data_IF_805564870327
#
_entry.id   IF_805564870327
#
_cell.length_a   1.000
_cell.length_b   1.000
_cell.length_c   1.000
_cell.angle_alpha   90.00
_cell.angle_beta   90.00
_cell.angle_gamma   90.00
#
_symmetry.space_group_name_H-M   'P 1'
#
loop_
_entity.id
_entity.type
_entity.pdbx_description
1 polymer ?
#
# COMPACT_ATOMS: atom_id res chain seq x y z
N UNK A 1 1.09 -48.11 -3.15
CA UNK A 1 1.33 -46.56 -2.60
C UNK A 1 1.67 -45.83 -4.37
N UNK A 2 0.89 -45.15 -4.93
CA UNK A 2 1.31 -44.12 -6.03
C UNK A 2 1.30 -42.40 -5.97
N UNK A 3 2.43 -41.94 -5.88
CA UNK A 3 2.72 -40.70 -5.97
C UNK A 3 3.07 -40.42 -7.39
N UNK A 4 2.45 -38.82 -7.49
CA UNK A 4 3.11 -38.24 -8.82
C UNK A 4 3.77 -37.14 -8.41
N UNK A 5 4.69 -36.13 -8.81
CA UNK A 5 4.76 -34.93 -8.63
C UNK A 5 4.74 -33.98 -10.04
N UNK A 6 5.46 -32.94 -10.11
CA UNK A 6 5.54 -32.04 -11.16
C UNK A 6 6.90 -32.04 -11.49
N UNK A 7 7.43 -31.06 -12.30
CA UNK A 7 8.97 -31.20 -12.75
C UNK A 7 9.72 -29.99 -11.38
N UNK A 8 8.64 -29.25 -10.54
CA UNK A 8 9.31 -28.69 -9.25
C UNK A 8 9.23 -29.54 -8.29
N UNK A 9 9.13 -30.77 -8.03
CA UNK A 9 8.80 -31.59 -6.99
C UNK A 9 7.84 -31.26 -6.08
N UNK A 10 6.79 -30.53 -7.02
CA UNK A 10 5.56 -30.35 -5.96
C UNK A 10 4.69 -31.66 -6.13
N UNK A 11 4.03 -32.22 -5.19
CA UNK A 11 3.57 -33.32 -5.44
C UNK A 11 2.18 -33.31 -5.99
N UNK A 12 1.36 -33.78 -7.06
CA UNK A 12 0.25 -33.78 -7.69
C UNK A 12 -0.50 -33.91 -7.51
N UNK A 13 -0.49 -35.48 -7.06
CA UNK A 13 -1.41 -36.33 -6.72
C UNK A 13 -1.34 -37.88 -5.33
N UNK A 14 -1.31 -38.26 -4.73
CA UNK A 14 -0.75 -39.47 -4.01
C UNK A 14 -2.17 -39.92 -3.52
N UNK A 15 -2.08 -41.27 -3.94
CA UNK A 15 -2.90 -42.52 -3.64
C UNK A 15 -2.45 -43.85 -2.78
N UNK A 16 -3.47 -43.76 -1.81
CA UNK A 16 -3.13 -45.40 -1.34
C UNK A 16 -4.14 -46.06 -1.70
N UNK A 17 -3.61 -48.03 -2.61
CA UNK A 17 -4.11 -48.68 -2.76
C UNK A 17 -4.46 -49.47 -1.57
N UNK A 18 -5.35 -50.37 -1.97
CA UNK A 18 -5.25 -51.84 -1.63
C UNK A 18 -6.72 -52.98 -1.98
N UNK A 19 -5.88 -53.64 -2.42
CA UNK A 19 -6.03 -54.89 -3.41
C UNK A 19 -6.56 -56.42 -2.46
N UNK A 20 -8.20 -56.18 -3.19
CA UNK A 20 -8.93 -57.74 -2.43
C UNK A 20 -9.55 -59.04 -3.72
N UNK A 21 -9.10 -59.48 -3.30
CA UNK A 21 -9.30 -60.83 -4.50
C UNK A 21 -10.62 -62.16 -4.10
N UNK A 22 -11.27 -62.57 -4.81
CA UNK A 22 -12.60 -63.46 -3.81
C UNK A 22 -11.75 -64.95 -3.26
N UNK A 23 -10.22 -64.81 -3.93
CA UNK A 23 -9.82 -65.97 -4.01
C UNK A 23 -9.19 -66.52 -2.78
N UNK A 24 -8.87 -66.23 -1.38
CA UNK A 24 -8.45 -66.54 0.01
C UNK A 24 -9.56 -66.93 0.41
N UNK A 25 -9.30 -68.56 0.55
CA UNK A 25 -10.04 -69.58 1.00
C UNK A 25 -10.08 -69.10 2.86
N UNK A 26 -11.50 -68.50 3.22
CA UNK A 26 -11.80 -67.80 4.30
C UNK A 26 -13.09 -67.94 4.72
N UNK A 27 -13.32 -68.65 5.46
CA UNK A 27 -14.65 -69.49 5.76
C UNK A 27 -15.49 -68.59 5.66
N UNK A 28 -15.55 -67.15 5.50
CA UNK A 28 -16.58 -66.08 5.85
C UNK A 28 -16.49 -65.37 4.44
N UNK A 29 -17.27 -65.04 3.79
CA UNK A 29 -17.11 -63.93 2.84
C UNK A 29 -17.03 -62.43 3.57
N UNK A 30 -16.22 -61.79 2.84
CA UNK A 30 -15.99 -60.46 3.03
C UNK A 30 -16.30 -59.63 2.49
N UNK A 31 -16.77 -58.91 3.43
CA UNK A 31 -17.31 -57.15 2.33
C UNK A 31 -16.26 -55.91 1.70
N UNK A 32 -16.31 -55.59 0.61
CA UNK A 32 -15.76 -54.40 0.50
C UNK A 32 -15.44 -53.31 1.75
N UNK A 33 -16.55 -52.90 2.75
CA UNK A 33 -16.29 -52.21 3.41
C UNK A 33 -15.62 -52.58 4.90
N UNK A 34 -15.38 -53.85 4.79
CA UNK A 34 -14.82 -54.13 5.85
C UNK A 34 -13.15 -53.89 6.04
N UNK A 35 -12.58 -53.36 4.82
CA UNK A 35 -11.46 -53.06 4.65
C UNK A 35 -11.35 -51.33 4.46
N UNK A 36 -12.38 -50.38 4.25
CA UNK A 36 -12.59 -49.51 4.16
C UNK A 36 -11.34 -48.65 5.53
N UNK A 37 -12.09 -49.36 6.35
CA UNK A 37 -11.56 -48.36 8.20
C UNK A 37 -9.78 -48.52 7.68
N UNK A 38 -9.06 -49.59 7.50
CA UNK A 38 -7.86 -50.53 7.41
C UNK A 38 -7.29 -49.59 6.42
N UNK A 39 -7.57 -49.13 5.01
CA UNK A 39 -7.43 -48.47 4.17
C UNK A 39 -7.42 -46.89 4.31
N UNK A 40 -8.37 -46.28 4.75
CA UNK A 40 -8.05 -45.04 5.46
C UNK A 40 -6.75 -44.90 6.85
N UNK A 41 -7.18 -45.74 7.75
CA UNK A 41 -6.17 -45.69 8.45
C UNK A 41 -4.46 -45.55 7.97
N UNK A 42 -3.92 -46.57 6.87
CA UNK A 42 -2.91 -46.52 6.28
C UNK A 42 -2.38 -45.22 5.51
N UNK A 43 -3.73 -44.78 4.74
CA UNK A 43 -3.79 -43.52 3.77
C UNK A 43 -3.72 -42.24 4.61
N UNK A 44 -3.67 -41.98 6.11
CA UNK A 44 -3.43 -41.10 7.08
C UNK A 44 -2.19 -41.39 6.99
N UNK A 45 -1.52 -42.66 7.57
CA UNK A 45 -0.57 -42.64 8.49
C UNK A 45 0.89 -42.37 7.36
N UNK A 46 0.55 -42.46 5.91
CA UNK A 46 1.10 -42.17 4.68
C UNK A 46 1.27 -40.86 4.20
N UNK A 47 0.01 -40.13 4.58
CA UNK A 47 -0.08 -38.90 4.18
C UNK A 47 -0.68 -38.96 2.35
N UNK A 48 -1.30 -39.74 2.32
CA UNK A 48 -1.85 -39.55 0.92
C UNK A 48 -3.50 -38.91 0.78
N UNK A 49 -3.44 -38.52 -0.44
CA UNK A 49 -4.69 -37.21 -0.33
C UNK A 49 -5.61 -38.74 -0.78
N UNK A 50 -5.74 -39.43 -1.56
CA UNK A 50 -6.90 -40.36 -2.04
C UNK A 50 -6.62 -41.83 -1.45
N UNK A 51 -7.75 -42.65 -1.28
CA UNK A 51 -7.68 -44.09 -1.05
C UNK A 51 -8.69 -45.08 -2.27
N UNK A 52 -8.37 -45.26 -2.56
CA UNK A 52 -8.38 -46.32 -3.74
C UNK A 52 -8.65 -48.51 -3.13
N UNK A 53 -9.77 -48.66 -2.64
CA UNK A 53 -10.10 -50.43 -2.90
C UNK A 53 -10.25 -50.59 -4.43
N UNK A 54 -9.27 -51.74 -4.68
CA UNK A 54 -9.28 -52.30 -5.98
C UNK A 54 -9.96 -53.74 -5.04
N UNK A 55 -11.32 -54.10 -5.61
CA UNK A 55 -11.74 -55.33 -5.49
C UNK A 55 -12.32 -56.06 -6.42
N UNK A 56 -12.62 -57.60 -6.06
CA UNK A 56 -13.31 -58.07 -6.75
C UNK A 56 -14.03 -59.15 -5.85
N UNK A 57 -14.22 -58.22 -4.58
CA UNK A 57 -15.53 -59.25 -3.66
C UNK A 57 -16.96 -58.75 -4.25
N UNK A 58 -17.72 -59.97 -3.50
CA UNK A 58 -19.22 -59.12 -4.30
C UNK A 58 -19.47 -59.24 -5.51
N UNK A 59 -19.10 -59.97 -6.28
CA UNK A 59 -19.41 -60.44 -7.39
C UNK A 59 -20.56 -60.05 -8.18
N UNK A 60 -21.47 -59.90 -7.28
CA UNK A 60 -22.66 -60.25 -7.93
C UNK A 60 -23.12 -58.51 -7.11
N UNK A 61 -22.83 -57.91 -6.65
CA UNK A 61 -23.58 -56.19 -6.41
C UNK A 61 -23.33 -55.56 -7.47
N UNK A 62 -24.60 -55.10 -7.74
CA UNK A 62 -24.88 -54.37 -8.78
C UNK A 62 -23.64 -52.93 -9.11
N UNK A 63 -23.94 -52.02 -7.39
CA UNK A 63 -23.39 -50.89 -6.65
C UNK A 63 -22.35 -50.94 -7.37
N UNK A 64 -21.04 -52.20 -6.68
CA UNK A 64 -19.50 -52.23 -7.05
C UNK A 64 -19.73 -52.58 -8.87
N UNK A 65 -20.38 -53.36 -9.28
CA UNK A 65 -19.94 -53.50 -10.87
C UNK A 65 -20.41 -52.22 -12.02
N UNK A 66 -21.10 -51.44 -11.64
CA UNK A 66 -21.58 -50.23 -12.29
C UNK A 66 -20.26 -49.22 -12.61
N UNK A 67 -19.18 -49.37 -11.46
CA UNK A 67 -17.57 -48.69 -11.93
C UNK A 67 -16.97 -48.37 -11.05
N UNK A 68 -16.55 -46.93 -10.61
CA UNK A 68 -16.27 -46.42 -10.04
C UNK A 68 -17.04 -46.04 -8.79
N UNK A 69 -17.40 -46.27 -7.63
CA UNK A 69 -18.23 -46.30 -6.70
C UNK A 69 -17.40 -45.32 -5.53
N UNK A 70 -17.93 -43.87 -5.53
CA UNK A 70 -17.41 -43.36 -4.56
C UNK A 70 -17.90 -43.44 -3.00
N UNK A 71 -17.29 -43.48 -1.83
CA UNK A 71 -17.30 -43.66 -0.38
C UNK A 71 -17.15 -42.88 0.20
N UNK A 72 -17.11 -41.37 -0.63
CA UNK A 72 -16.73 -40.43 0.45
C UNK A 72 -17.13 -39.88 1.65
N UNK A 73 -18.73 -40.32 1.23
CA UNK A 73 -19.44 -40.66 2.50
C UNK A 73 -19.19 -40.49 4.05
N UNK A 74 -18.77 -42.06 3.80
CA UNK A 74 -18.12 -42.64 5.06
C UNK A 74 -16.13 -42.60 5.36
N UNK A 75 -15.43 -42.41 4.18
CA UNK A 75 -14.08 -41.76 4.44
C UNK A 75 -14.02 -40.96 3.37
N UNK A 76 -13.21 -39.27 3.70
CA UNK A 76 -13.52 -38.77 2.85
C UNK A 76 -12.32 -39.24 1.22
N UNK A 77 -12.37 -38.41 -0.02
CA UNK A 77 -11.74 -39.12 -0.97
C UNK A 77 -11.13 -40.75 -0.79
N UNK A 78 -12.06 -41.64 -0.82
CA UNK A 78 -12.43 -42.59 -0.69
C UNK A 78 -12.98 -43.38 -1.93
N UNK A 79 -12.56 -44.51 -2.60
CA UNK A 79 -13.36 -44.72 -4.20
C UNK A 79 -13.24 -46.88 -3.91
N UNK A 80 -14.34 -47.02 -4.07
CA UNK A 80 -14.07 -48.67 -4.34
C UNK A 80 -14.04 -48.98 -6.18
N UNK A 81 -13.41 -49.55 -6.66
CA UNK A 81 -12.95 -50.21 -8.17
C UNK A 81 -13.22 -51.10 -8.52
N UNK A 82 -13.54 -51.82 -9.38
CA UNK A 82 -13.24 -53.05 -10.12
C UNK A 82 -11.84 -53.00 -10.68
N UNK A 83 -10.95 -53.86 -11.18
CA UNK A 83 -9.26 -53.65 -11.82
C UNK A 83 -9.54 -53.01 -12.96
N UNK A 84 -10.30 -53.37 -13.74
CA UNK A 84 -10.48 -52.92 -15.22
C UNK A 84 -10.95 -51.09 -15.08
N UNK A 85 -11.13 -50.53 -14.07
CA UNK A 85 -11.40 -49.50 -13.63
C UNK A 85 -9.99 -48.30 -13.12
N UNK A 86 -8.82 -48.93 -12.68
CA UNK A 86 -7.52 -49.11 -12.32
C UNK A 86 -7.42 -47.48 -13.11
N UNK A 87 -6.21 -47.86 -14.16
CA UNK A 87 -6.54 -47.01 -15.18
C UNK A 87 -7.30 -45.65 -15.73
N UNK A 88 -8.40 -45.64 -15.52
CA UNK A 88 -9.08 -44.86 -15.45
C UNK A 88 -9.68 -43.84 -14.62
N UNK A 89 -9.46 -44.48 -12.71
CA UNK A 89 -9.52 -43.84 -12.18
C UNK A 89 -8.21 -43.02 -11.76
N UNK A 90 -7.06 -43.15 -11.84
CA UNK A 90 -6.11 -42.57 -12.18
C UNK A 90 -6.02 -41.49 -13.01
N UNK A 91 -6.13 -41.39 -14.11
CA UNK A 91 -6.26 -40.58 -15.10
C UNK A 91 -7.38 -39.64 -14.48
N UNK A 92 -7.86 -39.80 -14.08
CA UNK A 92 -9.42 -38.84 -13.73
C UNK A 92 -8.84 -37.90 -12.72
N UNK A 93 -8.44 -38.88 -11.13
CA UNK A 93 -7.82 -38.01 -10.63
C UNK A 93 -6.63 -36.93 -10.84
N UNK A 94 -5.82 -37.65 -11.14
CA UNK A 94 -4.66 -36.81 -11.28
C UNK A 94 -4.90 -35.59 -12.40
N UNK A 95 -5.40 -35.55 -13.65
CA UNK A 95 -6.12 -34.56 -14.32
C UNK A 95 -7.15 -33.28 -13.47
N UNK A 96 -7.55 -34.00 -12.44
CA UNK A 96 -8.34 -33.11 -11.21
C UNK A 96 -7.62 -32.14 -10.52
N UNK A 97 -6.05 -32.66 -9.87
CA UNK A 97 -5.56 -32.56 -9.45
C UNK A 97 -4.69 -31.22 -10.11
N UNK A 98 -4.38 -31.95 -11.43
CA UNK A 98 -3.30 -30.85 -12.19
C UNK A 98 -4.24 -29.76 -12.11
N UNK A 99 -5.42 -29.69 -13.03
CA UNK A 99 -6.34 -28.73 -13.30
C UNK A 99 -6.54 -27.70 -11.67
N UNK A 100 -6.83 -28.23 -10.69
CA UNK A 100 -6.87 -27.68 -9.42
C UNK A 100 -5.53 -26.88 -9.10
N UNK A 101 -4.54 -27.23 -9.93
CA UNK A 101 -3.06 -26.98 -8.96
C UNK A 101 -2.57 -25.29 -10.06
N UNK A 102 -3.46 -25.59 -11.32
CA UNK A 102 -3.46 -24.78 -12.15
C UNK A 102 -4.20 -23.19 -11.38
N UNK A 103 -5.39 -23.52 -11.42
CA UNK A 103 -6.49 -22.58 -10.35
C UNK A 103 -6.56 -22.02 -8.65
N UNK A 104 -5.54 -22.72 -8.20
CA UNK A 104 -4.80 -22.49 -7.56
C UNK A 104 -3.75 -21.27 -7.21
N UNK A 105 -2.70 -21.44 -8.72
CA UNK A 105 -1.71 -20.51 -8.95
C UNK A 105 -2.19 -19.03 -9.49
N UNK A 106 -3.18 -19.28 -10.21
CA UNK A 106 -3.89 -18.05 -10.99
C UNK A 106 -4.56 -17.37 -9.63
N UNK A 107 -5.07 -18.32 -8.64
CA UNK A 107 -6.20 -17.52 -7.51
C UNK A 107 -4.77 -16.41 -6.68
N UNK A 108 -3.80 -17.42 -6.73
CA UNK A 108 -2.43 -16.41 -5.62
C UNK A 108 -2.23 -15.62 -6.36
N UNK A 109 -1.89 -16.02 -7.76
CA UNK A 109 -1.52 -13.96 -8.78
C UNK A 109 -2.85 -13.21 -8.36
N UNK A 110 -3.58 -13.64 -8.53
CA UNK A 110 -4.81 -12.53 -8.33
C UNK A 110 -5.13 -11.71 -6.88
N UNK A 111 -4.82 -12.86 -6.00
CA UNK A 111 -4.61 -12.18 -4.88
C UNK A 111 -3.49 -11.50 -4.10
N UNK A 112 -2.54 -11.69 -4.85
CA UNK A 112 -0.96 -10.60 -4.78
C UNK A 112 -1.39 -9.14 -5.74
N UNK A 113 -2.32 -9.55 -6.64
CA UNK A 113 -2.40 -8.28 -7.46
C UNK A 113 -3.28 -7.22 -6.76
N UNK A 114 -4.30 -7.89 -5.70
CA UNK A 114 -5.27 -7.30 -4.91
C UNK A 114 -4.42 -6.73 -4.20
N UNK A 115 -3.46 -7.05 -3.49
CA UNK A 115 -2.46 -6.45 -2.10
C UNK A 115 -1.90 -5.13 -2.71
N UNK A 116 -1.19 -5.34 -4.09
CA UNK A 116 -0.78 -4.22 -4.67
C UNK A 116 -1.58 -2.56 -5.00
N UNK A 117 -2.18 -3.68 -5.46
CA UNK A 117 -3.50 -1.89 -5.84
C UNK A 117 -3.74 -1.50 -4.65
N UNK A 118 -4.10 -2.23 -3.23
CA UNK A 118 -4.37 -1.71 -1.97
C UNK A 118 -3.41 -0.34 -1.11
N UNK A 119 -2.03 -1.10 -1.58
CA UNK A 119 -0.42 -0.53 -0.65
C UNK A 119 -0.34 0.45 -1.88
N UNK A 120 -0.99 0.56 -3.05
CA UNK A 120 -0.66 1.64 -4.09
C UNK A 120 -1.59 2.72 -3.66
N UNK A 121 -3.22 2.49 -3.22
CA UNK A 121 -3.91 3.46 -2.87
C UNK A 121 -3.56 4.30 -1.59
N UNK A 122 -3.15 3.40 -0.52
CA UNK A 122 -2.88 4.11 0.39
C UNK A 122 -1.19 4.79 -0.09
N UNK A 123 -0.33 4.37 -0.47
CA UNK A 123 0.76 5.41 -0.79
C UNK A 123 0.06 6.96 -1.30
N UNK A 124 -0.27 6.67 -2.39
CA UNK A 124 -1.30 7.82 -3.28
C UNK A 124 -2.07 8.62 -2.24
N UNK A 125 -3.11 8.66 -1.42
CA UNK A 125 -3.55 9.14 0.08
C UNK A 125 -2.47 9.85 1.09
N UNK A 126 -1.40 9.63 1.11
CA UNK A 126 -0.23 9.73 1.91
C UNK A 126 0.48 10.57 1.13
N UNK A 127 1.10 10.64 0.07
CA UNK A 127 1.34 11.38 -0.58
C UNK A 127 0.49 13.03 -1.08
N UNK A 128 -0.57 12.63 -1.22
CA UNK A 128 -2.03 14.12 -1.23
C UNK A 128 -2.15 14.33 -0.24
N UNK A 129 -2.15 13.78 1.08
CA UNK A 129 -2.26 15.00 2.59
C UNK A 129 -0.81 15.40 2.94
N UNK A 130 0.62 15.00 2.75
CA UNK A 130 1.75 15.38 2.43
C UNK A 130 1.83 17.01 1.98
N UNK A 131 1.54 16.28 0.60
CA UNK A 131 1.50 17.57 -0.40
C UNK A 131 0.43 18.98 -0.53
N UNK A 132 -0.40 18.61 0.30
CA UNK A 132 -1.28 19.58 0.08
C UNK A 132 -0.91 20.11 1.72
N UNK A 133 -0.89 19.83 2.55
CA UNK A 133 -0.06 19.98 3.93
C UNK A 133 0.92 21.19 3.43
N UNK A 134 1.64 20.56 2.94
CA UNK A 134 3.22 21.54 2.52
C UNK A 134 3.12 23.02 2.16
N UNK A 135 2.26 23.02 0.46
CA UNK A 135 1.26 23.80 -0.15
C UNK A 135 0.51 24.53 0.53
N UNK A 136 -0.33 24.28 2.10
CA UNK A 136 -1.10 25.12 2.27
C UNK A 136 0.23 26.09 3.31
N UNK A 137 0.85 25.34 3.75
CA UNK A 137 1.82 26.04 4.77
C UNK A 137 2.97 27.34 3.80
N UNK A 138 3.16 26.47 2.42
CA UNK A 138 4.28 27.64 1.58
C UNK A 138 3.13 28.62 1.54
N UNK A 139 1.91 28.39 1.08
CA UNK A 139 1.00 29.95 0.56
C UNK A 139 0.93 30.40 1.33
N UNK A 140 0.48 29.84 2.84
CA UNK A 140 0.59 30.70 4.02
C UNK A 140 1.60 31.47 4.46
N UNK A 141 2.96 31.04 4.73
CA UNK A 141 4.14 31.70 4.53
C UNK A 141 4.31 32.65 3.18
N UNK A 142 3.98 32.41 2.26
CA UNK A 142 4.52 33.06 0.85
C UNK A 142 3.10 34.30 1.52
N UNK A 143 2.31 34.18 1.78
CA UNK A 143 1.48 35.46 1.90
C UNK A 143 1.62 36.15 2.74
N UNK A 144 2.14 35.55 4.16
CA UNK A 144 2.73 36.51 5.46
C UNK A 144 3.96 37.29 5.02
N UNK A 145 4.32 36.65 4.62
CA UNK A 145 5.95 37.62 3.25
C UNK A 145 6.29 38.55 3.08
N UNK A 146 4.57 38.80 1.82
CA UNK A 146 4.00 39.56 1.31
C UNK A 146 3.41 41.05 2.37
N UNK A 147 2.44 40.17 2.93
CA UNK A 147 1.90 41.34 4.25
C UNK A 147 3.46 42.30 4.83
N UNK A 148 4.50 41.50 4.65
CA UNK A 148 5.73 42.05 6.05
C UNK A 148 6.22 43.12 4.98
N UNK A 149 6.21 42.78 3.67
CA UNK A 149 6.70 43.45 2.43
C UNK A 149 6.16 44.89 2.22
N UNK A 150 4.78 44.87 2.02
CA UNK A 150 3.90 45.78 1.70
C UNK A 150 4.03 46.86 3.16
N UNK A 151 3.95 46.01 4.61
CA UNK A 151 4.28 47.06 5.72
C UNK A 151 5.74 48.16 5.70
N UNK A 152 6.66 46.83 5.14
CA UNK A 152 8.25 47.59 5.03
C UNK A 152 7.88 48.73 4.06
N UNK A 153 7.53 49.08 3.03
CA UNK A 153 7.07 49.53 2.24
C UNK A 153 6.75 50.95 2.65
N UNK A 154 5.81 50.84 3.51
CA UNK A 154 4.55 52.45 3.71
C UNK A 154 5.89 52.66 5.28
N UNK A 155 6.63 51.53 6.07
CA UNK A 155 7.40 52.35 6.34
C UNK A 155 8.73 53.54 5.97
N UNK A 156 9.14 52.76 4.45
CA UNK A 156 10.04 53.66 3.86
C UNK A 156 9.38 55.11 3.59
N UNK A 157 8.33 54.82 3.08
CA UNK A 157 7.74 56.21 2.30
C UNK A 157 7.18 57.05 3.71
N UNK A 158 7.25 56.48 4.35
CA UNK A 158 6.99 57.83 5.87
C UNK A 158 8.45 58.23 6.28
N UNK A 159 9.59 57.13 6.30
CA UNK A 159 10.89 57.68 6.62
C UNK A 159 11.16 58.51 5.20
N UNK A 160 11.14 58.35 3.88
CA UNK A 160 11.45 59.31 2.93
C UNK A 160 10.59 60.57 3.64
N UNK A 161 9.53 60.44 3.92
CA UNK A 161 8.53 61.83 3.79
C UNK A 161 8.74 62.62 4.96
N UNK A 162 9.76 62.32 6.13
CA UNK A 162 10.24 62.95 7.24
C UNK A 162 11.50 63.61 6.78
N UNK A 163 12.17 62.37 5.92
CA UNK A 163 13.45 63.02 5.50
C UNK A 163 13.45 64.52 4.86
N UNK A 164 12.53 64.43 3.35
CA UNK A 164 11.91 65.05 2.91
C UNK A 164 11.58 67.02 3.24
N UNK A 165 10.75 66.58 4.76
CA UNK A 165 10.44 67.73 5.64
C UNK A 165 11.72 68.12 6.45
N UNK A 166 12.28 67.37 6.69
CA UNK A 166 13.94 67.70 7.44
C UNK A 166 14.59 68.83 6.63
N UNK A 167 14.70 68.44 5.09
CA UNK A 167 15.22 69.34 4.37
C UNK A 167 14.69 70.55 4.03
N UNK A 168 13.27 70.67 4.12
CA UNK A 168 12.47 71.86 3.88
C UNK A 168 12.85 72.98 5.25
N UNK A 169 13.28 72.00 6.06
CA UNK A 169 13.07 72.82 7.62
C UNK A 169 14.84 73.56 7.23
N UNK A 170 15.42 72.91 6.78
CA UNK A 170 16.77 73.10 6.91
C UNK A 170 17.10 74.23 5.87
N UNK A 171 16.59 74.33 4.50
CA UNK A 171 16.06 75.56 4.05
C UNK A 171 15.62 76.48 4.44
N UNK A 172 14.82 76.21 5.33
CA UNK A 172 13.94 77.68 5.79
C UNK A 172 15.15 78.15 6.68
N UNK A 173 15.70 77.32 7.47
CA UNK A 173 16.63 77.68 8.40
C UNK A 173 17.89 78.33 7.69
N UNK A 174 18.51 78.03 6.93
CA UNK A 174 18.99 78.78 5.79
C UNK A 174 18.91 80.28 5.16
N UNK A 175 17.61 80.00 4.77
CA UNK A 175 16.90 81.24 4.44
C UNK A 175 16.93 82.52 5.45
N UNK A 176 16.51 81.84 7.09
CA UNK A 176 16.73 82.65 8.07
C UNK A 176 17.87 83.54 8.47
N UNK A 177 18.77 82.40 8.27
CA UNK A 177 20.70 83.10 8.82
C UNK A 177 20.91 83.71 7.29
N UNK A 178 20.55 83.61 6.13
CA UNK A 178 20.87 84.44 5.06
C UNK A 178 20.12 85.82 5.36
N UNK A 179 18.89 86.24 6.09
CA UNK A 179 18.48 87.25 5.93
C UNK A 179 19.11 87.78 7.03
N UNK A 180 19.66 87.34 7.51
CA UNK A 180 20.13 88.30 9.25
C UNK A 180 21.01 89.54 8.98
N UNK A 181 20.80 90.40 8.23
CA UNK A 181 21.78 91.74 8.30
C UNK A 181 22.07 92.04 9.59
N UNK A 182 23.12 92.92 9.74
CA UNK A 182 23.58 93.66 10.77
C UNK A 182 22.66 94.48 11.04
N UNK A 183 22.05 95.64 10.04
CA UNK A 183 20.57 96.19 10.23
C UNK A 183 19.43 95.06 10.72
N UNK A 184 19.12 94.49 10.46
CA UNK A 184 17.86 93.45 11.39
C UNK A 184 18.85 92.96 12.41
N UNK A 185 19.52 92.54 12.77
CA UNK A 185 20.18 92.45 14.10
C UNK A 185 20.45 93.75 15.09
N UNK A 186 20.43 94.84 14.90
CA UNK A 186 20.51 95.74 16.03
C UNK A 186 19.49 96.57 15.56
N UNK A 187 18.30 96.11 15.16
CA UNK A 187 16.85 97.79 14.67
C UNK A 187 16.38 97.66 16.19
N UNK A 188 16.64 96.73 17.03
CA UNK A 188 15.97 97.25 19.05
C UNK A 188 17.05 97.23 19.49
N UNK A 189 18.46 97.30 19.11
CA UNK A 189 19.53 97.39 19.86
C UNK A 189 20.18 98.99 19.76
N UNK A 190 20.05 100.20 19.93
CA UNK A 190 20.66 101.55 19.35
C UNK A 190 21.86 101.67 20.01
N UNK A 191 22.47 101.11 20.87
CA UNK A 191 24.14 100.86 21.17
C UNK A 191 24.72 100.63 20.27
N UNK A 192 24.34 99.14 19.80
CA UNK A 192 25.02 97.97 18.90
C UNK A 192 24.91 99.28 17.83
N UNK A 193 23.74 99.31 17.43
CA UNK A 193 23.57 100.00 15.92
C UNK A 193 25.18 101.16 15.92
N UNK A 194 25.08 102.41 16.60
CA UNK A 194 25.65 103.46 16.88
C UNK A 194 27.06 102.61 16.37
N UNK A 195 27.36 101.90 17.07
CA UNK A 195 29.04 101.28 16.87
C UNK A 195 29.48 100.59 16.04
N UNK A 196 28.36 100.08 14.81
CA UNK A 196 28.66 99.25 13.73
C UNK A 196 28.78 100.91 12.98
N UNK A 197 27.80 101.38 12.88
CA UNK A 197 27.61 102.91 12.25
C UNK A 197 28.71 103.72 12.21
N UNK A 198 29.26 103.91 13.40
CA UNK A 198 30.81 104.35 13.48
C UNK A 198 31.79 103.52 12.63
N UNK A 199 32.01 102.24 12.96
CA UNK A 199 33.06 101.06 12.04
C UNK A 199 32.46 101.38 10.37
N UNK A 200 31.94 101.52 9.63
CA UNK A 200 31.22 101.97 8.78
C UNK A 200 31.59 103.23 7.84
N UNK A 201 31.63 104.45 8.68
CA UNK A 201 31.90 105.83 8.55
C UNK A 201 33.55 106.06 7.86
N UNK A 202 34.63 104.77 8.27
CA UNK A 202 35.84 104.96 8.36
C UNK A 202 36.43 104.49 6.84
#
# INVERSE_FOLDING_TARGET
>A
MYREADESKTEIISVMFEMKNEGDETSTKKKNEDFLNKLDADRNKKGCEYAVLVSLLEADNELYNTGIVDMSYKYPKMYVIRPQFFIPIITLLRNAAVNAMQYKSELAVVKAQNIDVTNFENELNDFRESFGRNFRLASEKFKAAVDSIDKSIIQLQKTKENLIRSEDNLRIANNKADDLTVKKLTKNNPTMKTKFDEIEEK
#
